data_IF_971544588455
#
_entry.id   IF_971544588455
#
_cell.length_a   1.000
_cell.length_b   1.000
_cell.length_c   1.000
_cell.angle_alpha   90.00
_cell.angle_beta   90.00
_cell.angle_gamma   90.00
#
_symmetry.space_group_name_H-M   'P 1'
#
loop_
_entity.id
_entity.type
_entity.pdbx_description
1 polymer ?
#
# COMPACT_ATOMS: atom_id res chain seq x y z
N UNK A 1 11.15 0.28 26.06
CA UNK A 1 12.40 -0.41 26.39
C UNK A 1 12.65 -1.99 25.69
N UNK A 2 13.77 -2.09 25.09
CA UNK A 2 13.77 -3.00 24.15
C UNK A 2 14.53 -4.66 25.19
N UNK A 3 14.19 -5.05 24.81
CA UNK A 3 14.05 -6.72 24.98
C UNK A 3 14.55 -8.10 24.48
N UNK A 4 16.00 -8.28 24.70
CA UNK A 4 16.41 -9.49 23.83
C UNK A 4 15.52 -10.56 24.17
N UNK A 5 15.56 -11.43 22.97
CA UNK A 5 15.15 -12.32 23.01
C UNK A 5 15.98 -13.65 22.26
N UNK A 6 16.23 -14.59 23.02
CA UNK A 6 16.85 -15.87 22.45
C UNK A 6 16.68 -17.19 23.03
N UNK A 7 16.93 -18.39 21.94
CA UNK A 7 16.71 -19.73 21.75
C UNK A 7 15.25 -19.61 21.50
N UNK A 8 14.84 -18.84 20.26
CA UNK A 8 13.49 -18.94 19.91
C UNK A 8 13.72 -20.11 19.13
N UNK A 9 12.84 -20.93 19.08
CA UNK A 9 12.59 -22.45 18.16
C UNK A 9 12.78 -21.86 16.55
N UNK A 10 13.39 -22.05 15.57
CA UNK A 10 13.61 -21.92 14.36
C UNK A 10 12.34 -22.27 13.24
N UNK A 11 11.37 -22.79 13.92
CA UNK A 11 10.11 -22.98 13.16
C UNK A 11 8.83 -22.02 14.08
N UNK A 12 9.58 -21.39 14.62
CA UNK A 12 8.53 -20.53 15.01
C UNK A 12 8.14 -18.95 13.89
N UNK A 13 6.97 -18.60 13.68
CA UNK A 13 6.47 -17.54 12.89
C UNK A 13 7.09 -16.08 13.89
N UNK A 14 7.53 -14.74 13.37
CA UNK A 14 7.03 -13.46 14.04
C UNK A 14 5.63 -13.82 14.29
N UNK A 15 4.20 -13.93 13.88
CA UNK A 15 3.06 -13.74 14.14
C UNK A 15 2.39 -14.63 15.09
N UNK A 16 3.16 -16.10 15.42
CA UNK A 16 2.74 -17.21 15.94
C UNK A 16 3.57 -16.37 17.70
N UNK A 17 4.66 -16.20 17.84
CA UNK A 17 5.45 -15.52 19.16
C UNK A 17 4.59 -14.24 19.23
N UNK A 18 4.06 -13.59 18.15
CA UNK A 18 3.41 -12.40 18.84
C UNK A 18 2.40 -12.83 19.43
N UNK A 19 1.17 -13.68 18.53
CA UNK A 19 0.08 -14.01 19.17
C UNK A 19 0.28 -14.57 20.71
N UNK A 20 1.23 -15.59 21.14
CA UNK A 20 1.57 -16.04 22.00
C UNK A 20 2.39 -15.41 23.04
N UNK A 21 3.32 -13.96 23.19
CA UNK A 21 3.48 -13.29 23.89
C UNK A 21 1.68 -12.23 24.28
N UNK A 22 1.39 -12.11 23.25
CA UNK A 22 -0.37 -11.05 23.82
C UNK A 22 -0.56 -12.16 24.48
N UNK A 23 -1.32 -13.36 23.75
CA UNK A 23 -2.31 -14.01 24.75
C UNK A 23 -2.11 -14.65 26.12
N UNK A 24 -0.69 -15.30 26.44
CA UNK A 24 -0.16 -15.76 27.80
C UNK A 24 0.83 -14.96 28.64
N UNK A 25 1.43 -13.47 28.16
CA UNK A 25 2.17 -12.83 29.36
C UNK A 25 1.16 -11.43 29.22
N UNK A 26 0.91 -10.79 27.79
CA UNK A 26 1.27 -9.54 27.97
C UNK A 26 -0.11 -8.45 28.17
N UNK A 27 -1.30 -9.66 27.92
CA UNK A 27 -2.34 -8.74 28.17
C UNK A 27 -3.30 -10.07 29.06
N UNK A 28 -2.55 -10.67 30.04
CA UNK A 28 -2.68 -11.59 31.13
C UNK A 28 -2.55 -10.52 32.34
N UNK A 29 -2.84 -10.64 33.43
CA UNK A 29 -2.35 -10.70 34.93
C UNK A 29 -1.94 -9.31 35.10
N UNK A 30 -0.90 -9.02 35.90
CA UNK A 30 -0.21 -7.78 36.28
C UNK A 30 -0.03 -6.66 35.44
N UNK A 31 -0.08 -7.29 34.16
CA UNK A 31 0.14 -6.09 32.53
C UNK A 31 -1.35 -5.80 32.17
N UNK A 32 -2.18 -6.21 32.80
CA UNK A 32 -3.77 -5.28 32.58
C UNK A 32 -4.24 -3.80 33.27
N UNK A 33 -3.53 -3.06 32.46
CA UNK A 33 -4.07 -1.49 33.10
C UNK A 33 -5.53 -1.13 32.91
N UNK A 34 -5.57 -1.19 34.44
CA UNK A 34 -7.08 -0.50 34.89
C UNK A 34 -7.09 0.70 34.33
N UNK A 35 -7.97 0.73 33.47
CA UNK A 35 -8.55 1.82 32.57
C UNK A 35 -9.69 2.29 33.66
N UNK A 36 -9.93 3.74 33.05
CA UNK A 36 -11.02 4.19 34.35
C UNK A 36 -12.27 2.97 34.44
N UNK A 37 -13.28 3.45 35.25
CA UNK A 37 -14.04 2.46 35.70
C UNK A 37 -15.14 2.01 34.46
N UNK A 38 -15.44 2.48 33.15
CA UNK A 38 -16.28 2.62 32.48
C UNK A 38 -15.38 2.49 30.84
N UNK A 39 -13.73 1.98 30.81
CA UNK A 39 -13.02 1.53 29.66
C UNK A 39 -12.42 0.29 29.75
N UNK A 40 -13.24 -0.80 28.89
CA UNK A 40 -12.67 -1.84 28.78
C UNK A 40 -10.97 -1.89 28.96
N UNK A 41 -10.61 -3.18 29.64
CA UNK A 41 -8.85 -3.04 30.01
C UNK A 41 -8.34 -2.90 28.42
N UNK A 42 -7.39 -1.47 28.43
CA UNK A 42 -7.04 -1.33 27.29
C UNK A 42 -5.41 -2.71 27.35
N UNK A 43 -5.12 -3.19 26.07
CA UNK A 43 -4.45 -4.05 25.61
C UNK A 43 -2.94 -3.49 25.16
N UNK A 44 -2.33 -3.77 26.09
CA UNK A 44 -0.68 -3.18 25.62
C UNK A 44 -0.44 -3.27 24.33
N UNK A 45 0.17 -2.48 23.65
CA UNK A 45 0.83 -2.41 22.36
C UNK A 45 2.23 -2.66 22.33
N UNK A 46 3.00 -3.68 21.69
CA UNK A 46 4.27 -4.01 22.03
C UNK A 46 4.74 -4.62 20.49
N UNK A 47 5.71 -4.33 19.90
CA UNK A 47 6.51 -5.09 18.24
C UNK A 47 7.01 -6.25 18.71
N UNK A 48 7.68 -6.82 17.83
CA UNK A 48 8.15 -8.21 17.91
C UNK A 48 9.19 -8.43 16.64
N UNK A 49 10.75 -8.10 16.73
CA UNK A 49 11.10 -7.89 15.09
C UNK A 49 12.28 -9.11 15.64
N UNK A 50 12.37 -9.87 14.45
CA UNK A 50 13.03 -11.46 14.45
C UNK A 50 14.31 -11.04 14.07
N UNK A 51 15.57 -11.44 14.32
CA UNK A 51 16.62 -11.32 13.82
C UNK A 51 17.00 -12.08 12.53
N UNK A 52 16.52 -11.84 11.31
CA UNK A 52 17.11 -12.66 10.47
C UNK A 52 18.44 -13.92 10.20
N UNK A 53 18.20 -14.80 9.61
CA UNK A 53 19.63 -16.09 9.69
C UNK A 53 20.88 -15.56 8.27
N UNK A 54 22.04 -15.13 9.28
CA UNK A 54 23.21 -14.46 8.65
C UNK A 54 23.01 -14.88 7.27
N UNK A 55 23.12 -16.36 7.22
CA UNK A 55 23.31 -16.81 5.52
C UNK A 55 22.03 -16.86 4.75
N UNK A 56 21.28 -16.17 5.24
CA UNK A 56 20.47 -15.39 3.75
C UNK A 56 19.54 -16.69 3.05
N UNK A 57 18.90 -16.52 4.17
CA UNK A 57 17.97 -17.79 3.69
C UNK A 57 15.98 -17.69 4.58
N UNK A 58 14.99 -18.16 4.14
CA UNK A 58 14.26 -18.24 4.80
C UNK A 58 13.70 -19.01 6.31
N UNK A 59 14.06 -17.69 7.21
CA UNK A 59 13.91 -17.92 8.55
C UNK A 59 14.44 -16.86 9.38
N UNK A 60 14.72 -17.25 10.88
CA UNK A 60 15.15 -15.96 11.73
C UNK A 60 16.43 -17.37 12.29
N UNK A 61 17.35 -16.66 13.15
CA UNK A 61 18.97 -16.97 13.57
C UNK A 61 18.23 -17.38 15.40
N UNK A 62 17.22 -17.59 15.40
CA UNK A 62 16.72 -17.98 16.96
C UNK A 62 17.11 -16.95 17.46
N UNK A 63 17.03 -15.47 17.46
CA UNK A 63 16.78 -14.42 18.17
C UNK A 63 16.26 -13.61 17.62
N UNK A 64 15.64 -12.23 18.70
CA UNK A 64 14.99 -11.30 18.32
C UNK A 64 14.76 -10.05 19.44
N UNK A 65 14.19 -9.45 19.20
CA UNK A 65 14.01 -7.45 19.92
C UNK A 65 12.56 -7.54 20.48
N UNK A 66 12.17 -7.65 21.09
CA UNK A 66 10.72 -6.91 21.99
C UNK A 66 11.13 -5.76 22.49
N UNK A 67 10.52 -5.13 21.44
CA UNK A 67 9.77 -3.69 22.26
C UNK A 67 8.59 -3.11 22.51
N UNK A 68 8.81 -2.77 23.93
CA UNK A 68 8.28 -2.51 24.85
C UNK A 68 7.32 -0.20 25.29
N UNK A 69 6.27 -0.48 25.77
CA UNK A 69 6.23 1.25 25.06
C UNK A 69 7.08 1.73 26.39
N UNK A 70 7.15 1.44 27.99
CA UNK A 70 7.78 2.01 28.68
C UNK A 70 8.63 1.42 29.21
N UNK A 71 9.86 1.16 30.59
CA UNK A 71 11.02 0.58 31.25
C UNK A 71 9.90 0.03 31.96
N UNK A 72 8.99 0.74 32.88
CA UNK A 72 8.26 -0.47 34.14
C UNK A 72 7.69 -1.50 33.19
N UNK A 73 6.89 -1.26 32.50
CA UNK A 73 6.63 -2.67 31.81
C UNK A 73 7.40 -3.80 31.32
N UNK A 74 8.91 -3.03 31.24
CA UNK A 74 9.70 -4.05 30.68
C UNK A 74 10.70 -5.04 31.91
N UNK A 75 10.34 -4.24 32.66
CA UNK A 75 11.47 -4.59 34.16
C UNK A 75 10.25 -5.68 34.61
N UNK A 76 9.05 -4.82 34.78
CA UNK A 76 8.23 -6.08 35.06
C UNK A 76 7.61 -7.22 34.23
N UNK A 77 8.08 -7.38 33.15
CA UNK A 77 7.51 -8.20 32.12
C UNK A 77 8.99 -9.24 31.95
N UNK A 78 10.54 -8.85 32.51
CA UNK A 78 11.52 -9.48 32.77
C UNK A 78 11.17 -10.01 34.69
N UNK A 79 11.08 -9.77 35.46
CA UNK A 79 10.53 -10.16 37.02
C UNK A 79 9.43 -11.21 36.81
N UNK A 80 8.29 -11.27 36.19
CA UNK A 80 7.07 -12.04 35.45
C UNK A 80 7.95 -13.49 34.94
N UNK A 81 8.74 -13.35 33.56
CA UNK A 81 9.45 -13.67 33.18
C UNK A 81 10.44 -15.16 33.99
N UNK A 82 10.94 -14.34 34.85
CA UNK A 82 11.56 -15.13 35.46
C UNK A 82 10.70 -15.97 36.90
N UNK A 83 9.93 -15.76 37.16
CA UNK A 83 8.95 -16.64 37.57
C UNK A 83 8.07 -17.75 36.95
N UNK A 84 7.90 -16.96 35.81
CA UNK A 84 6.82 -17.80 35.36
C UNK A 84 7.51 -18.45 33.56
N UNK A 85 8.78 -18.85 33.36
CA UNK A 85 9.01 -18.99 32.28
C UNK A 85 8.70 -19.46 31.24
N UNK A 86 8.36 -18.72 30.10
CA UNK A 86 8.08 -18.16 28.56
C UNK A 86 8.63 -19.52 28.06
N UNK A 87 7.57 -20.15 27.59
CA UNK A 87 8.10 -21.66 26.61
C UNK A 87 6.98 -21.52 25.41
N UNK A 88 8.15 -22.16 23.55
CA UNK A 88 7.63 -22.46 23.03
C UNK A 88 7.55 -23.61 22.50
N UNK A 89 7.03 -24.40 21.90
CA UNK A 89 6.87 -26.29 21.46
C UNK A 89 8.06 -26.61 22.92
N UNK A 90 7.48 -26.15 23.85
CA UNK A 90 8.10 -27.00 25.03
C UNK A 90 9.72 -25.76 25.33
N UNK A 91 10.02 -25.43 24.87
CA UNK A 91 11.63 -25.06 25.07
C UNK A 91 11.43 -23.21 25.58
N UNK A 92 12.34 -23.28 26.58
CA UNK A 92 12.55 -22.09 27.41
C UNK A 92 13.20 -20.47 26.69
N UNK A 93 12.35 -19.72 26.17
CA UNK A 93 13.21 -18.87 25.32
C UNK A 93 13.68 -18.03 26.28
N UNK A 94 14.56 -17.00 26.30
CA UNK A 94 15.64 -16.11 26.99
C UNK A 94 15.38 -14.89 26.86
N UNK A 95 14.62 -14.24 27.99
CA UNK A 95 14.72 -12.56 27.58
C UNK A 95 15.58 -11.72 28.56
N UNK A 96 16.16 -10.58 28.06
CA UNK A 96 17.42 -10.14 28.96
C UNK A 96 17.21 -8.79 28.25
N UNK A 97 17.61 -7.92 28.91
CA UNK A 97 18.06 -6.59 28.78
C UNK A 97 19.51 -6.17 28.11
N UNK A 98 19.72 -5.72 27.13
CA UNK A 98 21.25 -4.81 27.14
C UNK A 98 21.71 -3.76 27.49
N UNK A 99 22.57 -3.26 28.46
CA UNK A 99 22.92 -2.09 28.75
C UNK A 99 22.90 -0.46 28.45
N UNK A 100 22.51 -0.30 26.83
CA UNK A 100 22.47 0.34 25.72
C UNK A 100 22.31 0.27 24.71
N UNK A 101 21.26 -0.54 24.94
CA UNK A 101 19.98 -0.19 23.94
C UNK A 101 18.89 -0.08 24.42
N UNK A 102 18.55 1.50 24.32
CA UNK A 102 17.34 2.09 24.68
C UNK A 102 16.60 2.18 22.67
N UNK A 103 15.35 1.55 22.96
CA UNK A 103 14.19 1.75 21.45
C UNK A 103 14.47 3.52 20.99
N UNK A 104 14.53 3.96 19.89
CA UNK A 104 14.38 5.71 19.69
C UNK A 104 13.39 5.88 20.64
N UNK A 105 13.03 7.22 20.87
CA UNK A 105 12.01 7.74 21.76
C UNK A 105 10.65 7.92 20.90
N UNK A 106 10.64 8.01 19.46
CA UNK A 106 9.41 7.97 18.56
C UNK A 106 8.60 6.29 18.39
N UNK A 107 9.67 5.29 18.53
CA UNK A 107 8.92 4.02 18.82
C UNK A 107 8.40 3.62 19.91
N UNK A 108 9.08 4.05 20.93
CA UNK A 108 8.06 3.82 22.45
C UNK A 108 6.48 4.99 22.53
N UNK A 109 7.05 5.94 21.89
CA UNK A 109 6.17 6.98 21.77
C UNK A 109 4.85 6.94 20.73
N UNK A 110 5.15 6.03 19.77
CA UNK A 110 4.40 5.33 18.81
C UNK A 110 3.77 3.90 19.47
N UNK A 111 3.89 3.19 20.33
CA UNK A 111 3.49 1.81 20.86
C UNK A 111 2.98 2.90 22.16
N UNK A 112 3.16 3.75 22.91
CA UNK A 112 2.38 4.07 23.67
C UNK A 112 0.92 4.37 23.18
N UNK A 113 0.76 5.29 22.15
CA UNK A 113 -0.14 6.28 21.54
C UNK A 113 -0.75 5.08 20.65
N UNK A 114 -0.44 4.25 20.30
CA UNK A 114 -1.76 3.58 19.42
C UNK A 114 -2.02 2.13 20.05
N UNK A 115 -3.12 2.02 19.85
CA UNK A 115 -3.86 1.02 20.18
C UNK A 115 -3.43 -0.65 19.81
N UNK A 116 -3.47 -1.18 20.50
CA UNK A 116 -3.30 -2.91 20.24
C UNK A 116 -4.13 -3.23 18.85
N UNK A 117 -3.43 -3.99 17.81
CA UNK A 117 -4.02 -4.45 16.29
C UNK A 117 -3.79 -6.28 17.01
N UNK A 118 -4.50 -7.01 16.40
CA UNK A 118 -4.75 -8.38 16.75
C UNK A 118 -3.33 -8.60 15.50
N UNK A 119 -2.50 -9.39 16.40
CA UNK A 119 -1.18 -10.40 15.24
C UNK A 119 -2.16 -10.59 14.23
N UNK A 120 -3.45 -11.58 14.38
CA UNK A 120 -4.04 -12.02 12.80
C UNK A 120 -4.66 -11.07 11.66
N UNK A 121 -5.24 -9.58 12.07
CA UNK A 121 -4.78 -8.93 11.26
C UNK A 121 -4.27 -7.75 10.60
N UNK A 122 -2.70 -7.82 11.29
CA UNK A 122 -1.74 -7.43 10.80
C UNK A 122 -0.98 -8.54 10.18
N UNK A 123 -1.00 -9.48 10.26
CA UNK A 123 -0.50 -10.79 9.58
C UNK A 123 -1.37 -10.82 7.82
N UNK A 124 -2.71 -10.63 8.06
CA UNK A 124 -3.59 -10.39 6.79
C UNK A 124 -2.77 -9.81 6.23
N UNK A 125 -3.13 -8.22 6.91
CA UNK A 125 -2.62 -7.26 6.16
C UNK A 125 -0.97 -7.05 5.64
N UNK A 126 -0.19 -7.97 6.22
CA UNK A 126 1.25 -8.06 5.04
C UNK A 126 0.71 -9.42 4.46
N UNK A 127 0.59 -10.26 4.52
CA UNK A 127 0.20 -11.38 4.03
C UNK A 127 -0.59 -10.85 1.84
N UNK A 128 -1.77 -9.68 2.60
CA UNK A 128 -2.27 -9.00 1.09
C UNK A 128 -1.50 -8.12 0.33
N UNK A 129 -0.32 -7.13 1.37
CA UNK A 129 0.33 -6.41 0.92
C UNK A 129 1.53 -6.93 -0.46
N UNK A 130 2.20 -8.59 0.17
CA UNK A 130 3.08 -9.74 -0.26
C UNK A 130 2.01 -9.67 -1.71
N UNK A 131 0.85 -10.37 -1.38
CA UNK A 131 0.44 -10.92 -2.65
C UNK A 131 0.13 -9.54 -3.69
N UNK A 132 0.19 -8.06 -3.22
CA UNK A 132 0.33 -6.88 -4.33
C UNK A 132 1.41 -6.56 -4.61
N UNK A 133 2.53 -7.37 -4.35
CA UNK A 133 3.75 -6.84 -4.44
C UNK A 133 4.05 -6.68 -6.07
N UNK A 134 4.07 -7.55 -7.09
CA UNK A 134 3.96 -7.43 -8.18
C UNK A 134 3.84 -6.35 -9.22
N UNK A 135 4.33 -5.81 -9.86
CA UNK A 135 4.01 -4.89 -10.52
C UNK A 135 3.35 -5.20 -12.21
N UNK A 136 2.77 -4.21 -12.70
CA UNK A 136 2.28 -3.96 -13.87
C UNK A 136 3.39 -3.08 -14.86
N UNK A 137 4.11 -3.07 -15.84
CA UNK A 137 4.76 -2.35 -16.66
C UNK A 137 3.28 -1.53 -17.71
N UNK A 138 3.14 -0.44 -17.57
CA UNK A 138 2.71 0.55 -18.11
C UNK A 138 3.36 1.27 -18.97
N UNK A 139 2.69 1.09 -20.47
CA UNK A 139 3.49 1.75 -21.67
C UNK A 139 2.97 3.35 -21.85
N UNK A 140 1.82 3.44 -21.47
CA UNK A 140 0.93 5.09 -21.66
C UNK A 140 0.21 5.19 -20.62
N UNK A 141 0.11 6.60 -20.22
CA UNK A 141 -1.45 7.13 -19.27
C UNK A 141 -1.56 7.98 -20.11
N UNK A 142 -2.88 7.77 -20.07
CA UNK A 142 -3.96 9.13 -20.73
C UNK A 142 -4.97 9.50 -19.96
N UNK A 143 -5.22 11.23 -19.75
CA UNK A 143 -6.00 11.24 -19.03
C UNK A 143 -6.85 12.34 -19.06
N UNK A 144 -8.17 12.62 -18.66
CA UNK A 144 -9.72 13.24 -19.50
C UNK A 144 -10.41 12.31 -19.90
N UNK A 145 -11.38 13.18 -20.74
CA UNK A 145 -12.39 12.62 -21.40
C UNK A 145 -12.21 11.64 -22.71
N UNK A 146 -12.18 10.20 -22.13
CA UNK A 146 -11.61 9.07 -23.32
C UNK A 146 -12.69 8.58 -24.37
N UNK A 147 -13.85 9.39 -24.72
CA UNK A 147 -14.39 9.87 -25.39
C UNK A 147 -14.65 11.00 -26.46
N UNK A 148 -14.47 10.90 -27.64
CA UNK A 148 -15.50 11.57 -28.56
C UNK A 148 -15.71 10.72 -29.44
N UNK A 149 -17.70 11.13 -29.41
CA UNK A 149 -17.92 10.62 -30.58
C UNK A 149 -17.31 10.90 -31.78
N UNK A 150 -17.53 10.38 -33.14
CA UNK A 150 -17.06 10.31 -34.32
C UNK A 150 -17.79 11.44 -34.70
N UNK A 151 -16.79 12.68 -35.28
CA UNK A 151 -17.05 14.20 -36.07
C UNK A 151 -17.81 13.55 -37.26
N UNK A 152 -18.95 13.34 -37.07
CA UNK A 152 -19.96 12.98 -38.04
C UNK A 152 -20.86 14.47 -37.90
N UNK A 153 -20.85 15.46 -37.96
CA UNK A 153 -21.85 16.72 -38.05
C UNK A 153 -21.99 17.05 -36.34
N UNK A 154 -20.89 18.13 -36.19
CA UNK A 154 -21.08 18.86 -35.14
C UNK A 154 -20.48 20.44 -35.69
N UNK A 155 -21.75 21.01 -36.44
CA UNK A 155 -21.71 22.43 -36.84
C UNK A 155 -20.81 23.23 -35.78
N UNK A 156 -19.90 23.78 -36.47
CA UNK A 156 -19.30 25.04 -35.86
C UNK A 156 -19.24 25.32 -34.32
N UNK A 157 -18.56 24.44 -33.13
CA UNK A 157 -18.24 24.95 -31.61
C UNK A 157 -16.88 25.04 -31.43
N UNK A 158 -16.40 26.30 -32.52
CA UNK A 158 -15.48 27.04 -32.50
C UNK A 158 -14.96 27.39 -31.51
N UNK A 159 -15.62 27.69 -30.31
CA UNK A 159 -15.43 28.40 -29.04
C UNK A 159 -15.39 27.84 -27.84
N UNK A 160 -15.30 26.39 -27.64
CA UNK A 160 -15.08 26.07 -26.36
C UNK A 160 -13.53 25.47 -25.88
N UNK A 161 -12.75 25.35 -25.43
CA UNK A 161 -11.28 25.07 -25.62
C UNK A 161 -10.96 23.45 -25.96
N UNK A 162 -10.10 23.30 -26.39
CA UNK A 162 -9.81 22.24 -26.57
C UNK A 162 -9.66 21.24 -25.42
N UNK A 163 -10.63 20.55 -25.35
CA UNK A 163 -10.01 19.24 -24.20
C UNK A 163 -8.68 18.63 -24.73
N UNK A 164 -7.64 18.94 -24.32
CA UNK A 164 -6.64 17.92 -24.97
C UNK A 164 -6.24 16.63 -24.02
N UNK A 165 -6.39 15.49 -25.49
CA UNK A 165 -6.23 14.49 -25.48
C UNK A 165 -4.25 14.14 -25.24
N UNK A 166 -3.78 14.67 -23.92
CA UNK A 166 -2.45 14.50 -23.60
C UNK A 166 -1.72 13.19 -23.66
N UNK A 167 -1.44 12.81 -24.62
CA UNK A 167 -0.43 12.01 -24.94
C UNK A 167 1.03 11.74 -24.12
N UNK A 168 0.75 11.59 -22.51
CA UNK A 168 2.50 11.74 -22.29
C UNK A 168 3.04 10.60 -23.03
N UNK A 169 3.73 10.84 -24.24
CA UNK A 169 4.62 9.62 -24.70
C UNK A 169 6.06 10.33 -24.37
N UNK A 170 6.31 10.12 -23.82
CA UNK A 170 8.21 10.10 -23.15
C UNK A 170 8.63 8.93 -23.57
N UNK A 171 8.90 9.01 -24.53
CA UNK A 171 10.02 7.48 -25.20
C UNK A 171 10.64 7.90 -24.12
N UNK A 172 10.99 6.24 -23.76
CA UNK A 172 11.98 5.71 -22.38
C UNK A 172 11.51 5.73 -21.20
N UNK A 173 10.35 6.72 -20.89
CA UNK A 173 9.98 6.59 -19.08
C UNK A 173 8.91 5.37 -18.97
N UNK A 174 9.00 4.09 -18.62
CA UNK A 174 8.28 3.46 -18.05
C UNK A 174 7.33 3.24 -16.99
N UNK A 175 6.20 3.20 -16.36
CA UNK A 175 5.73 3.27 -15.64
C UNK A 175 5.78 1.93 -14.95
N UNK A 176 5.19 1.53 -13.45
CA UNK A 176 5.05 0.63 -13.05
C UNK A 176 3.84 0.79 -12.02
N UNK A 177 2.52 -0.13 -12.13
CA UNK A 177 1.20 0.31 -12.08
C UNK A 177 1.33 -1.00 -10.73
N UNK A 178 1.72 -0.31 -9.13
CA UNK A 178 1.70 -1.06 -8.09
C UNK A 178 0.15 -1.15 -6.80
N UNK A 179 0.05 -2.12 -6.28
CA UNK A 179 -1.09 -1.62 -5.42
C UNK A 179 -0.21 -1.37 -4.16
N UNK A 180 -0.98 -0.65 -3.62
CA UNK A 180 -0.59 -0.69 -2.55
C UNK A 180 -1.55 -0.29 -1.56
N UNK A 181 -1.98 -0.69 -0.23
CA UNK A 181 -3.16 -1.00 0.72
C UNK A 181 -4.41 -1.03 0.42
N UNK A 182 -4.47 0.86 -0.11
CA UNK A 182 -5.58 1.55 -0.04
C UNK A 182 -5.59 2.19 -1.62
N UNK A 183 -4.61 1.92 -2.42
CA UNK A 183 -4.23 2.61 -3.83
C UNK A 183 -3.73 2.22 -4.76
N UNK A 184 -4.29 2.40 -6.07
CA UNK A 184 -3.15 1.96 -7.16
C UNK A 184 -2.03 3.36 -6.97
N UNK A 185 -0.70 3.13 -7.58
CA UNK A 185 0.18 3.50 -7.55
C UNK A 185 0.97 3.39 -9.02
N UNK A 186 1.04 4.49 -9.97
CA UNK A 186 1.78 4.81 -10.62
C UNK A 186 3.45 5.43 -10.81
N UNK A 187 4.22 4.19 -10.58
CA UNK A 187 5.14 5.24 -10.41
C UNK A 187 6.36 5.04 -11.36
N UNK A 188 7.21 6.48 -12.05
CA UNK A 188 7.63 6.37 -12.95
C UNK A 188 9.41 5.61 -12.94
N UNK A 189 9.88 4.85 -13.71
CA UNK A 189 10.74 4.06 -14.15
C UNK A 189 12.11 4.69 -14.64
N UNK A 190 13.12 4.81 -13.80
CA UNK A 190 14.13 5.63 -14.57
C UNK A 190 15.06 6.41 -14.52
N UNK A 191 14.51 7.47 -13.46
CA UNK A 191 14.75 8.50 -13.60
C UNK A 191 15.82 8.25 -11.78
N UNK A 192 17.19 8.08 -11.77
CA UNK A 192 17.75 7.69 -10.81
C UNK A 192 17.69 8.85 -9.46
N UNK A 193 17.51 10.41 -9.77
CA UNK A 193 17.62 11.46 -8.33
C UNK A 193 15.77 11.24 -8.14
N UNK A 194 15.01 11.69 -9.15
CA UNK A 194 13.68 12.22 -8.75
C UNK A 194 12.20 10.68 -9.59
N UNK A 195 11.57 10.99 -8.69
CA UNK A 195 10.33 9.75 -9.08
C UNK A 195 9.31 10.38 -9.24
N UNK A 196 8.36 10.25 -10.01
CA UNK A 196 7.00 11.05 -10.31
C UNK A 196 6.39 9.50 -9.85
N UNK A 197 4.92 9.90 -9.28
CA UNK A 197 4.17 9.15 -8.66
C UNK A 197 2.41 9.60 -8.83
N UNK A 198 1.93 8.62 -9.72
CA UNK A 198 0.11 9.21 -9.78
C UNK A 198 -0.23 7.98 -8.66
N UNK A 199 -1.13 8.52 -7.85
CA UNK A 199 -1.96 7.59 -6.91
C UNK A 199 -3.29 7.66 -7.17
N UNK A 200 -4.04 6.75 -6.92
CA UNK A 200 -5.30 6.40 -7.04
C UNK A 200 -5.86 5.71 -6.11
N UNK A 201 -6.59 6.37 -5.02
CA UNK A 201 -7.24 5.84 -4.17
C UNK A 201 -8.22 5.01 -4.60
N UNK A 202 -8.64 3.80 -3.73
CA UNK A 202 -9.58 2.64 -4.06
C UNK A 202 -11.25 3.42 -3.51
N UNK A 203 -11.20 4.05 -2.42
CA UNK A 203 -12.61 5.04 -2.25
C UNK A 203 -12.96 5.71 -3.42
N UNK A 204 -11.60 6.38 -3.96
CA UNK A 204 -12.02 7.50 -4.89
C UNK A 204 -12.76 6.64 -6.37
N UNK A 205 -12.47 5.47 -6.67
CA UNK A 205 -12.71 4.78 -7.90
C UNK A 205 -14.15 4.33 -7.89
N UNK A 206 -14.79 4.84 -8.60
CA UNK A 206 -16.49 4.39 -9.31
C UNK A 206 -16.27 3.10 -10.31
N UNK A 207 -15.37 3.09 -10.97
CA UNK A 207 -15.51 1.62 -12.13
C UNK A 207 -14.13 1.50 -12.23
N UNK A 208 -13.58 0.30 -12.37
CA UNK A 208 -12.69 -0.20 -13.44
C UNK A 208 -13.02 -0.86 -14.75
N UNK A 209 -12.22 -0.67 -16.17
CA UNK A 209 -13.03 -0.91 -16.68
C UNK A 209 -11.66 -1.79 -17.49
N UNK A 210 -11.38 -2.89 -18.01
CA UNK A 210 -10.25 -3.93 -18.21
C UNK A 210 -10.45 -4.06 -19.85
N UNK A 211 -9.74 -3.80 -20.98
CA UNK A 211 -10.53 -4.25 -22.47
C UNK A 211 -8.88 -4.05 -23.14
N UNK A 212 -9.14 -4.81 -24.37
CA UNK A 212 -7.81 -4.64 -25.27
C UNK A 212 -8.52 -3.95 -26.80
N UNK A 213 -7.87 -3.39 -27.06
CA UNK A 213 -7.67 -2.21 -28.42
C UNK A 213 -6.07 -2.13 -29.25
N UNK A 214 -5.75 -3.45 -29.36
CA UNK A 214 -4.55 -3.93 -29.44
C UNK A 214 -3.42 -3.60 -28.43
N UNK A 215 -3.34 -2.48 -27.35
CA UNK A 215 -2.74 -3.21 -26.15
C UNK A 215 -3.57 -3.43 -25.43
N UNK A 216 -3.32 -4.25 -23.98
CA UNK A 216 -4.33 -3.93 -23.03
C UNK A 216 -4.14 -2.75 -22.30
N UNK A 217 -5.62 -2.58 -21.66
CA UNK A 217 -5.72 -1.57 -20.88
C UNK A 217 -6.54 -1.32 -20.14
N UNK A 218 -6.29 -0.58 -19.20
CA UNK A 218 -7.24 -0.65 -17.27
C UNK A 218 -7.04 1.66 -18.08
N UNK A 219 -8.91 1.25 -17.70
CA UNK A 219 -9.60 2.38 -17.61
C UNK A 219 -10.39 2.62 -16.17
N UNK A 220 -9.56 3.68 -15.35
CA UNK A 220 -10.04 4.12 -14.06
C UNK A 220 -11.20 5.35 -14.12
N UNK A 221 -12.54 4.87 -13.55
CA UNK A 221 -13.45 6.15 -13.42
C UNK A 221 -13.38 6.61 -12.33
N UNK A 222 -13.17 7.92 -11.77
CA UNK A 222 -13.23 8.34 -10.26
C UNK A 222 -13.90 9.42 -9.95
N UNK A 223 -14.76 9.43 -8.51
CA UNK A 223 -14.94 10.84 -8.22
C UNK A 223 -14.20 11.84 -8.32
N UNK A 224 -12.82 11.56 -7.45
CA UNK A 224 -11.98 12.53 -7.79
C UNK A 224 -11.12 12.74 -8.43
N UNK A 225 -9.90 13.88 -9.36
CA UNK A 225 -8.97 13.24 -10.30
C UNK A 225 -7.91 12.59 -9.33
N UNK A 226 -6.89 12.06 -9.74
CA UNK A 226 -5.60 11.30 -9.58
C UNK A 226 -4.86 12.26 -8.77
N UNK A 227 -4.09 11.73 -7.42
CA UNK A 227 -2.91 12.95 -7.16
C UNK A 227 -2.02 12.56 -7.48
N UNK A 228 -1.29 13.60 -8.35
CA UNK A 228 0.71 13.76 -8.42
C UNK A 228 1.61 13.86 -7.26
N UNK A 229 2.32 12.78 -7.08
CA UNK A 229 3.44 13.75 -6.51
C UNK A 229 4.94 13.26 -6.86
N UNK A 230 5.89 13.82 -6.44
CA UNK A 230 7.48 13.77 -6.76
C UNK A 230 8.17 13.71 -5.76
N UNK A 231 9.13 12.62 -5.50
CA UNK A 231 9.84 11.95 -4.83
C UNK A 231 11.58 12.40 -5.30
N UNK A 232 11.80 12.95 -4.45
CA UNK A 232 13.31 12.67 -4.62
C UNK A 232 14.43 11.61 -4.01
N UNK A 233 14.84 10.84 -4.71
CA UNK A 233 15.39 9.90 -4.40
C UNK A 233 17.02 10.11 -3.69
N UNK A 234 17.44 10.94 -4.30
CA UNK A 234 18.81 11.22 -3.72
C UNK A 234 18.93 12.40 -3.51
N UNK A 235 18.18 12.74 -1.94
CA UNK A 235 18.90 14.41 -1.58
C UNK A 235 19.54 14.33 -0.48
N UNK A 236 20.64 15.12 -1.05
CA UNK A 236 22.15 15.05 -0.01
C UNK A 236 21.03 15.12 1.18
N UNK A 237 21.39 14.58 2.53
CA UNK A 237 21.46 14.51 4.06
C UNK A 237 21.80 15.59 4.55
N UNK A 238 20.55 17.06 5.40
CA UNK A 238 21.58 18.02 5.53
C UNK A 238 22.43 17.51 7.16
N UNK A 239 22.53 16.53 7.31
CA UNK A 239 22.97 16.28 8.71
C UNK A 239 22.07 16.10 10.05
N UNK A 240 20.77 16.92 9.68
CA UNK A 240 19.69 17.27 10.77
C UNK A 240 18.85 15.83 10.73
N UNK A 241 18.57 15.09 11.07
CA UNK A 241 17.68 13.90 11.31
C UNK A 241 16.36 14.45 11.24
N UNK A 242 15.75 15.43 12.26
CA UNK A 242 14.35 15.80 11.87
C UNK A 242 13.68 16.20 10.12
N UNK A 243 15.25 17.22 9.85
CA UNK A 243 14.64 17.27 8.39
C UNK A 243 15.08 16.22 7.39
N UNK A 244 15.91 15.37 7.62
CA UNK A 244 16.32 14.14 6.64
C UNK A 244 14.81 13.25 6.75
N UNK A 245 14.75 13.26 7.91
CA UNK A 245 12.95 12.30 8.23
C UNK A 245 12.32 12.39 7.49
N UNK A 246 12.16 13.81 7.47
CA UNK A 246 10.42 14.24 6.71
C UNK A 246 10.40 13.38 4.96
N UNK A 247 9.22 13.15 5.07
CA UNK A 247 8.96 12.31 3.47
C UNK A 247 8.24 13.28 2.83
N UNK A 248 9.59 14.19 2.42
CA UNK A 248 9.00 14.80 1.33
C UNK A 248 8.24 14.73 0.24
N UNK A 249 7.13 14.19 0.25
CA UNK A 249 6.21 14.29 -1.39
C UNK A 249 5.76 15.44 -1.88
N UNK A 250 6.41 15.92 -2.62
CA UNK A 250 6.25 17.37 -3.47
C UNK A 250 4.73 16.91 -4.10
N UNK A 251 3.39 17.54 -3.51
CA UNK A 251 2.09 17.06 -4.19
C UNK A 251 2.23 18.14 -5.40
N UNK A 252 2.21 17.61 -6.89
CA UNK A 252 2.29 18.28 -8.61
C UNK A 252 1.10 18.71 -8.73
N UNK A 253 0.73 19.30 -9.43
CA UNK A 253 -0.25 19.74 -10.20
C UNK A 253 -0.22 18.89 -11.46
N UNK A 254 0.64 18.79 -12.01
CA UNK A 254 0.36 17.91 -13.18
C UNK A 254 2.00 17.52 -13.33
N UNK A 255 2.85 16.34 -13.88
CA UNK A 255 3.53 15.57 -14.53
C UNK A 255 4.40 16.00 -15.78
N UNK A 256 3.42 16.45 -16.52
CA UNK A 256 3.88 17.58 -17.63
C UNK A 256 3.58 18.72 -18.17
N UNK A 257 3.22 19.48 -18.62
CA UNK A 257 3.10 21.12 -18.94
C UNK A 257 1.90 20.64 -19.78
N UNK A 258 1.33 20.12 -20.71
CA UNK A 258 1.05 20.32 -21.78
C UNK A 258 -0.58 19.63 -20.82
N UNK A 259 -0.91 18.60 -20.02
CA UNK A 259 -2.02 18.27 -19.40
C UNK A 259 -1.87 18.68 -17.89
N UNK A 260 -1.51 20.11 -17.23
CA UNK A 260 -1.34 20.63 -16.48
C UNK A 260 -2.91 21.46 -16.09
N UNK A 261 -3.64 21.62 -17.43
CA UNK A 261 -4.43 22.48 -17.47
C UNK A 261 -6.49 21.67 -17.21
N UNK A 262 -5.54 20.07 -17.77
CA UNK A 262 -7.00 18.93 -17.33
C UNK A 262 -6.89 17.99 -16.47
N UNK A 263 -5.11 18.40 -15.67
CA UNK A 263 -5.41 17.22 -14.91
C UNK A 263 -6.57 17.75 -13.33
N UNK A 264 -6.45 19.19 -13.08
CA UNK A 264 -7.59 19.15 -11.58
C UNK A 264 -8.81 18.67 -12.34
N UNK A 265 -9.14 18.47 -13.23
CA UNK A 265 -10.71 17.40 -13.52
C UNK A 265 -10.69 16.62 -14.15
N UNK A 266 -9.65 15.73 -14.64
CA UNK A 266 -8.86 14.16 -14.80
C UNK A 266 -9.40 13.23 -14.01
N UNK A 267 -10.84 13.34 -13.82
CA UNK A 267 -11.32 11.87 -13.00
C UNK A 267 -11.45 10.63 -14.09
N UNK A 268 -11.07 10.36 -14.86
CA UNK A 268 -11.15 9.14 -16.11
C UNK A 268 -9.78 9.38 -16.25
N UNK A 269 -9.02 7.99 -16.52
CA UNK A 269 -7.63 7.72 -16.66
C UNK A 269 -8.03 6.51 -17.54
N UNK A 270 -6.90 6.54 -18.28
CA UNK A 270 -7.14 5.24 -19.46
C UNK A 270 -4.96 5.04 -19.40
N UNK A 271 -5.03 3.84 -18.72
CA UNK A 271 -3.63 3.44 -18.41
C UNK A 271 -3.67 1.59 -19.42
N UNK A 272 -2.38 1.97 -20.77
CA UNK A 272 -1.72 1.09 -21.31
C UNK A 272 -0.77 0.15 -20.74
N UNK A 273 -0.95 -1.37 -20.41
CA UNK A 273 -0.44 -2.18 -20.35
C UNK A 273 0.88 -2.45 -21.16
N UNK A 274 2.62 -2.90 -21.02
CA UNK A 274 3.21 -3.27 -21.63
C UNK A 274 2.93 -4.68 -21.95
N UNK A 275 3.23 -5.01 -22.72
CA UNK A 275 2.83 -6.68 -23.00
C UNK A 275 4.17 -7.35 -23.49
N UNK A 276 4.49 -8.22 -22.18
CA UNK A 276 5.24 -9.69 -22.69
C UNK A 276 4.79 -10.81 -22.12
N UNK A 277 3.21 -11.49 -22.11
CA UNK A 277 2.62 -12.50 -21.30
C UNK A 277 1.71 -12.50 -22.47
N UNK A 278 0.90 -13.59 -21.75
CA UNK A 278 -0.30 -13.96 -22.79
C UNK A 278 -1.19 -12.98 -21.67
N UNK A 279 -2.47 -12.36 -22.77
CA UNK A 279 -3.28 -11.19 -22.83
C UNK A 279 -4.16 -11.52 -21.34
N UNK A 280 -4.81 -12.79 -21.34
CA UNK A 280 -6.13 -13.44 -20.85
C UNK A 280 -5.13 -13.73 -19.30
N UNK A 281 -3.84 -13.88 -19.28
CA UNK A 281 -2.77 -14.07 -17.86
C UNK A 281 -2.90 -12.63 -17.30
N UNK A 282 -2.50 -11.48 -17.66
CA UNK A 282 -2.43 -10.16 -17.00
C UNK A 282 -3.66 -9.35 -16.97
N UNK A 283 -5.14 -10.07 -17.47
CA UNK A 283 -5.91 -9.93 -17.00
C UNK A 283 -6.88 -10.42 -16.10
N UNK A 284 -6.66 -11.89 -15.91
CA UNK A 284 -7.04 -12.16 -14.75
C UNK A 284 -6.02 -12.27 -13.66
N UNK A 285 -4.38 -11.48 -13.47
CA UNK A 285 -3.79 -11.48 -12.71
C UNK A 285 -4.27 -9.93 -12.00
N UNK A 286 -4.74 -9.05 -12.90
CA UNK A 286 -5.56 -7.91 -12.50
C UNK A 286 -7.01 -8.14 -11.50
N UNK A 287 -7.47 -8.82 -12.41
CA UNK A 287 -9.11 -8.93 -12.01
C UNK A 287 -8.36 -9.77 -10.24
N UNK A 288 -7.62 -10.67 -10.07
CA UNK A 288 -6.82 -11.25 -8.58
C UNK A 288 -6.86 -10.09 -7.86
N UNK A 289 -5.33 -9.34 -8.03
CA UNK A 289 -5.36 -8.18 -7.14
C UNK A 289 -6.49 -7.42 -6.83
N UNK A 290 -7.24 -6.99 -7.70
CA UNK A 290 -8.34 -6.16 -7.44
C UNK A 290 -8.95 -7.00 -6.28
N UNK A 291 -9.33 -8.53 -6.58
CA UNK A 291 -10.40 -9.30 -5.24
C UNK A 291 -9.33 -9.33 -3.87
N UNK A 292 -8.19 -9.11 -4.48
CA UNK A 292 -7.10 -9.08 -3.04
C UNK A 292 -7.01 -8.10 -2.35
N UNK A 293 -7.33 -6.91 -3.03
CA UNK A 293 -7.43 -5.61 -2.24
C UNK A 293 -8.77 -5.31 -2.18
N UNK A 294 -9.82 -6.39 -1.89
CA UNK A 294 -11.06 -6.60 -1.83
C UNK A 294 -12.22 -5.24 -2.12
N UNK A 295 -11.34 -4.86 -3.52
CA UNK A 295 -12.82 -4.21 -4.51
C UNK A 295 -14.20 -4.90 -4.42
N UNK A 296 -15.17 -4.18 -4.95
CA UNK A 296 -16.32 -5.17 -5.00
C UNK A 296 -15.98 -5.49 -6.35
N UNK A 297 -16.58 -6.69 -6.87
CA UNK A 297 -16.51 -7.57 -7.72
C UNK A 297 -17.13 -6.16 -8.83
N UNK A 298 -18.37 -6.07 -8.92
CA UNK A 298 -19.08 -5.23 -9.36
C UNK A 298 -18.33 -3.70 -10.14
N UNK A 299 -17.51 -3.51 -9.77
CA UNK A 299 -16.73 -2.08 -9.82
C UNK A 299 -16.02 -2.36 -11.29
N UNK A 300 -15.29 -3.99 -11.14
CA UNK A 300 -14.77 -3.91 -12.43
C UNK A 300 -14.94 -4.52 -13.46
N UNK A 301 -14.92 -4.38 -14.66
CA UNK A 301 -15.74 -4.73 -15.94
C UNK A 301 -14.69 -4.89 -17.44
N UNK A 302 -15.03 -6.38 -17.65
CA UNK A 302 -14.34 -6.44 -18.81
C UNK A 302 -15.19 -6.46 -19.58
N UNK A 303 -14.60 -5.70 -20.84
CA UNK A 303 -14.48 -5.63 -22.24
C UNK A 303 -14.23 -6.80 -23.21
N UNK A 304 -15.32 -7.36 -23.06
CA UNK A 304 -15.20 -8.90 -24.58
C UNK A 304 -15.14 -8.02 -25.91
N UNK A 305 -14.44 -8.95 -26.87
CA UNK A 305 -14.04 -8.51 -28.37
C UNK A 305 -15.68 -8.37 -29.08
N UNK A 306 -16.37 -8.75 -28.94
CA UNK A 306 -17.30 -9.41 -29.71
C UNK A 306 -18.37 -7.93 -29.95
N UNK A 307 -18.59 -7.43 -28.45
CA UNK A 307 -19.72 -6.69 -28.17
C UNK A 307 -19.04 -4.98 -27.92
N UNK A 308 -17.72 -5.06 -27.74
CA UNK A 308 -16.50 -3.93 -27.01
C UNK A 308 -15.61 -3.89 -26.98
N UNK A 309 -15.08 -4.17 -28.45
CA UNK A 309 -13.48 -3.55 -29.07
C UNK A 309 -13.21 -2.40 -29.01
N UNK A 310 -13.91 -1.49 -28.25
CA UNK A 310 -13.96 0.01 -27.98
C UNK A 310 -14.54 0.13 -26.49
N UNK A 311 -14.13 0.56 -25.85
CA UNK A 311 -14.60 1.13 -24.20
C UNK A 311 -14.98 2.93 -25.39
N UNK A 312 -16.00 2.08 -26.31
CA UNK A 312 -17.00 3.54 -27.00
C UNK A 312 -18.30 3.64 -25.91
N UNK A 313 -18.32 5.09 -25.59
CA UNK A 313 -19.66 5.04 -25.01
C UNK A 313 -21.14 4.50 -25.74
N UNK A 314 -20.84 3.92 -26.24
CA UNK A 314 -22.14 2.64 -26.74
C UNK A 314 -23.13 2.75 -25.62
N UNK A 315 -24.26 3.35 -25.92
CA UNK A 315 -25.27 3.58 -24.72
C UNK A 315 -25.68 2.10 -24.21
N UNK A 316 -25.29 0.91 -24.07
CA UNK A 316 -25.46 -0.38 -23.15
C UNK A 316 -24.48 -0.13 -22.13
N UNK A 317 -23.20 0.27 -21.55
CA UNK A 317 -22.84 -0.25 -20.63
C UNK A 317 -22.77 1.06 -19.63
N UNK A 318 -22.87 1.94 -20.20
CA UNK A 318 -22.86 3.58 -19.51
C UNK A 318 -21.53 3.89 -19.01
N UNK A 319 -20.80 3.52 -19.30
CA UNK A 319 -19.59 3.59 -18.65
C UNK A 319 -19.20 5.28 -18.16
N UNK A 320 -18.97 6.33 -19.24
CA UNK A 320 -18.25 7.18 -19.13
C UNK A 320 -19.83 7.83 -19.07
N UNK A 321 -21.38 8.15 -18.97
CA UNK A 321 -22.44 8.79 -19.20
C UNK A 321 -22.66 8.99 -18.00
N UNK A 322 -23.12 9.89 -17.74
CA UNK A 322 -23.18 11.21 -16.61
C UNK A 322 -24.62 10.75 -15.49
N UNK A 323 -24.86 9.30 -15.84
CA UNK A 323 -25.64 9.31 -14.58
C UNK A 323 -24.75 8.65 -12.89
N UNK A 324 -24.10 9.87 -12.84
CA UNK A 324 -23.89 9.53 -11.11
C UNK A 324 -24.80 9.00 -10.14
N UNK A 325 -24.78 8.01 -9.82
CA UNK A 325 -25.62 8.01 -8.85
C UNK A 325 -25.27 8.95 -7.32
N UNK A 326 -26.37 9.77 -7.52
CA UNK A 326 -26.87 11.00 -6.65
C UNK A 326 -26.29 10.71 -5.19
#
# INVERSE_FOLDING_TARGET
>A
MEVHMHHIPQSTGKWELTRRLAGDVLHKGPFLQQSEPNEHFQKINFEVFLHPHPAGGAGHSGKGILTLPTKPIGFQFLDYIEQSPFKINGRKIKFFKLNRHDPPPWKTLTLQNTRYIDPDHEEKIEQKMYALHDSFRVNLVQFGILFRPDPIELISLSNMPLSGMVITRKRGLGFDLNMTGNSFVLSQVGEEQEGSTIAISFSSIQKIAIGYDGPLYVCFDTFFPPVFEKKEFNRSSSGNHREDNQNYRLRLRSLHPGHQEVSPYAQKLRITLYDNRSVDTIIETFKQYCRTAELPVNKVLECEEDDIARIEATDRYKFFTQRRPS
#
